data_IF_161472946232
#
_entry.id   IF_161472946232
#
_cell.length_a   1.000
_cell.length_b   1.000
_cell.length_c   1.000
_cell.angle_alpha   90.00
_cell.angle_beta   90.00
_cell.angle_gamma   90.00
#
_symmetry.space_group_name_H-M   'P 1'
#
loop_
_entity.id
_entity.type
_entity.pdbx_description
1 polymer ?
#
# COMPACT_ATOMS: atom_id res chain seq x y z
N UNK A 1 -70.95 -0.23 37.40
CA UNK A 1 -69.07 -0.26 37.49
C UNK A 1 -69.07 -1.63 36.56
N UNK A 2 -69.78 -2.96 36.26
CA UNK A 2 -68.95 -3.69 35.40
C UNK A 2 -68.99 -2.77 34.11
N UNK A 3 -69.35 -2.60 33.85
CA UNK A 3 -69.29 -1.59 32.10
C UNK A 3 -68.62 -0.97 31.96
N UNK A 4 -68.03 0.15 32.60
CA UNK A 4 -66.83 1.08 33.16
C UNK A 4 -65.78 0.09 32.72
N UNK A 5 -65.81 -0.99 33.80
CA UNK A 5 -64.30 -1.76 33.97
C UNK A 5 -64.07 -2.30 32.77
N UNK A 6 -65.11 -3.00 32.12
CA UNK A 6 -64.67 -3.61 30.76
C UNK A 6 -64.51 -2.60 29.74
N UNK A 7 -64.76 -1.55 29.47
CA UNK A 7 -64.39 -0.60 28.56
C UNK A 7 -62.81 0.15 28.92
N UNK A 8 -62.75 0.49 30.08
CA UNK A 8 -61.19 0.63 30.65
C UNK A 8 -60.06 -0.46 30.09
N UNK A 9 -60.64 -1.77 30.71
CA UNK A 9 -59.91 -2.87 30.17
C UNK A 9 -59.13 -3.11 28.78
N UNK A 10 -60.30 -2.69 27.40
CA UNK A 10 -60.15 -3.02 26.44
C UNK A 10 -59.56 -1.38 26.17
N UNK A 11 -59.46 -0.45 27.11
CA UNK A 11 -58.64 0.51 26.18
C UNK A 11 -57.26 0.52 26.30
N UNK A 12 -57.26 0.17 27.69
CA UNK A 12 -56.08 -0.49 28.17
C UNK A 12 -54.96 -1.50 26.93
N UNK A 13 -55.82 -2.48 26.57
CA UNK A 13 -55.29 -3.30 25.72
C UNK A 13 -54.94 -2.49 23.92
N UNK A 14 -55.68 -1.81 23.44
CA UNK A 14 -55.34 -1.29 22.39
C UNK A 14 -54.17 0.05 22.45
N UNK A 15 -54.21 0.40 23.74
CA UNK A 15 -52.98 0.95 23.94
C UNK A 15 -51.62 0.44 23.98
N UNK A 16 -51.55 -0.99 24.69
CA UNK A 16 -50.31 -1.30 24.54
C UNK A 16 -50.13 -2.16 23.47
N UNK A 17 -50.97 -2.54 22.34
CA UNK A 17 -50.63 -2.91 21.15
C UNK A 17 -50.02 -1.59 20.06
N UNK A 18 -50.31 -0.52 20.26
CA UNK A 18 -49.60 0.46 19.77
C UNK A 18 -48.51 0.82 20.15
N UNK A 19 -47.44 0.46 21.22
CA UNK A 19 -46.15 0.32 20.99
C UNK A 19 -45.05 -0.31 20.93
N UNK A 20 -45.80 -1.65 20.91
CA UNK A 20 -45.33 -3.20 19.97
C UNK A 20 -44.60 -2.95 18.60
N UNK A 21 -45.42 -1.71 18.03
CA UNK A 21 -44.47 -1.17 16.27
C UNK A 21 -43.01 -0.37 15.97
N UNK A 22 -42.79 0.24 17.17
CA UNK A 22 -41.86 1.40 17.39
C UNK A 22 -40.63 0.81 17.12
N UNK A 23 -40.19 -0.25 17.10
CA UNK A 23 -38.53 -1.09 17.72
C UNK A 23 -38.58 -2.21 16.28
N UNK A 24 -38.97 -1.49 14.95
CA UNK A 24 -38.46 -2.15 13.82
C UNK A 24 -37.04 -1.13 13.41
N UNK A 25 -36.18 -1.05 14.00
CA UNK A 25 -34.83 -0.19 14.08
C UNK A 25 -34.73 -1.09 12.68
N UNK A 26 -34.39 -0.43 11.49
CA UNK A 26 -34.06 -1.10 9.82
C UNK A 26 -33.07 -1.07 10.41
N UNK A 27 -32.03 -2.33 11.20
CA UNK A 27 -30.69 -2.77 10.31
C UNK A 27 -30.30 -2.00 9.31
N UNK A 28 -29.55 -1.08 9.29
CA UNK A 28 -29.24 -0.70 8.29
C UNK A 28 -27.51 -1.43 8.06
N UNK A 29 -28.21 -2.66 7.50
CA UNK A 29 -26.99 -3.34 7.06
C UNK A 29 -26.04 -3.09 6.39
N UNK A 30 -24.67 -2.64 6.89
CA UNK A 30 -23.37 -1.87 5.60
C UNK A 30 -23.87 -2.35 4.18
N UNK A 31 -23.97 -1.50 3.84
CA UNK A 31 -24.04 -1.48 1.64
C UNK A 31 -22.59 -2.41 1.38
N UNK A 32 -22.49 -3.71 1.41
CA UNK A 32 -22.21 -4.87 0.22
C UNK A 32 -21.55 -4.12 -0.99
N UNK A 33 -20.12 -3.41 -0.90
CA UNK A 33 -19.84 -2.76 -2.18
C UNK A 33 -20.20 -3.37 -2.90
N UNK A 34 -20.85 -3.15 -4.59
CA UNK A 34 -21.28 -3.77 -5.83
C UNK A 34 -20.08 -3.99 -6.04
N UNK A 35 -19.34 -5.92 -6.90
CA UNK A 35 -18.35 -6.33 -7.41
C UNK A 35 -17.62 -5.30 -8.35
N UNK A 36 -18.04 -4.15 -8.94
CA UNK A 36 -17.58 -3.47 -9.86
C UNK A 36 -16.70 -2.51 -9.25
N UNK A 37 -17.49 -1.80 -7.71
CA UNK A 37 -16.57 -0.47 -6.90
C UNK A 37 -15.44 -1.73 -6.49
N UNK A 38 -15.93 -2.85 -5.95
CA UNK A 38 -14.67 -3.73 -5.29
C UNK A 38 -13.40 -3.67 -6.38
N UNK A 39 -13.79 -3.93 -7.94
CA UNK A 39 -12.80 -4.52 -9.20
C UNK A 39 -12.02 -2.73 -8.84
N UNK A 40 -12.71 -1.57 -9.40
CA UNK A 40 -12.56 -0.47 -8.98
C UNK A 40 -11.25 0.05 -8.21
N UNK A 41 -11.54 -0.14 -6.87
CA UNK A 41 -10.50 -0.44 -6.02
C UNK A 41 -9.52 -1.03 -5.33
N UNK A 42 -9.82 -2.09 -6.05
CA UNK A 42 -8.82 -3.02 -6.11
C UNK A 42 -7.33 -2.75 -7.15
N UNK A 43 -8.27 -2.43 -8.18
CA UNK A 43 -7.63 -1.82 -9.58
C UNK A 43 -6.15 -0.77 -9.15
N UNK A 44 -7.01 0.15 -8.86
CA UNK A 44 -6.58 2.04 -7.77
C UNK A 44 -5.53 1.38 -6.92
N UNK A 45 -5.73 0.31 -5.44
CA UNK A 45 -4.97 0.42 -5.16
C UNK A 45 -3.66 -0.28 -5.34
N UNK A 46 -4.11 -1.48 -6.50
CA UNK A 46 -2.54 -2.09 -7.34
C UNK A 46 -2.02 -0.96 -7.97
N UNK A 47 -2.30 -0.33 -9.07
CA UNK A 47 -1.49 1.02 -9.55
C UNK A 47 -1.16 1.62 -8.60
N UNK A 48 -1.22 2.44 -7.70
CA UNK A 48 -0.57 3.01 -6.34
C UNK A 48 0.18 2.03 -5.63
N UNK A 49 -0.22 0.81 -5.09
CA UNK A 49 1.17 0.36 -4.49
C UNK A 49 1.95 -0.33 -5.40
N UNK A 50 1.97 -0.46 -6.91
CA UNK A 50 3.03 -1.47 -7.49
C UNK A 50 4.61 -0.49 -7.77
N UNK A 51 4.79 0.81 -7.57
CA UNK A 51 6.20 1.21 -8.01
C UNK A 51 6.49 1.18 -6.80
N UNK A 52 5.60 1.02 -5.60
CA UNK A 52 6.45 0.64 -3.88
C UNK A 52 6.83 -0.11 -3.46
N UNK A 53 5.48 -1.38 -3.73
CA UNK A 53 6.26 -2.95 -4.00
C UNK A 53 7.34 -3.45 -4.95
N UNK A 54 7.08 -2.75 -6.24
CA UNK A 54 8.63 -3.23 -6.99
C UNK A 54 9.67 -2.46 -6.32
N UNK A 55 10.10 -1.34 -5.63
CA UNK A 55 11.21 -0.84 -5.03
C UNK A 55 11.54 -1.55 -3.96
N UNK A 56 10.69 -1.89 -3.10
CA UNK A 56 11.18 -2.87 -2.04
C UNK A 56 11.44 -3.85 -2.38
N UNK A 57 11.14 -4.71 -3.93
CA UNK A 57 11.99 -5.60 -4.04
C UNK A 57 13.15 -5.75 -4.70
N UNK A 58 13.06 -4.89 -5.76
CA UNK A 58 14.44 -3.95 -5.86
C UNK A 58 15.55 -3.98 -4.58
N UNK A 59 15.22 -3.15 -3.92
CA UNK A 59 16.16 -2.63 -2.78
C UNK A 59 16.59 -4.42 -2.25
N UNK A 60 15.53 -5.19 -2.04
CA UNK A 60 15.93 -6.33 -0.98
C UNK A 60 17.09 -7.21 -1.72
N UNK A 61 16.81 -7.04 -3.29
CA UNK A 61 17.74 -7.93 -4.35
C UNK A 61 19.12 -6.82 -4.47
N UNK A 62 18.88 -6.21 -4.51
CA UNK A 62 20.32 -5.44 -4.77
C UNK A 62 21.26 -5.37 -3.61
N UNK A 63 20.12 -5.02 -1.90
CA UNK A 63 21.46 -5.07 -0.96
C UNK A 63 21.81 -6.52 -0.34
N UNK A 64 21.29 -7.69 -1.27
CA UNK A 64 21.37 -9.05 -0.94
C UNK A 64 22.62 -9.12 -1.05
N UNK A 65 23.69 -9.63 -0.34
CA UNK A 65 25.09 -9.88 -1.03
C UNK A 65 25.34 -10.94 -0.74
N UNK A 66 24.51 -12.15 -0.66
CA UNK A 66 24.96 -13.88 -0.47
C UNK A 66 24.84 -14.38 -1.16
N UNK A 67 24.78 -14.18 -2.63
CA UNK A 67 25.34 -14.25 -3.52
C UNK A 67 26.54 -14.37 -4.56
N UNK A 68 26.55 -15.09 -5.62
CA UNK A 68 27.67 -14.58 -6.41
C UNK A 68 27.15 -13.58 -7.40
N UNK A 69 26.10 -12.75 -7.62
CA UNK A 69 25.68 -11.91 -8.40
C UNK A 69 26.60 -10.41 -8.00
N UNK A 70 26.68 -10.03 -9.26
CA UNK A 70 27.71 -8.68 -9.20
C UNK A 70 26.87 -7.84 -8.91
N UNK A 71 27.58 -6.70 -8.90
CA UNK A 71 26.28 -5.47 -8.91
C UNK A 71 25.24 -4.75 -7.77
N UNK A 72 25.47 -5.59 -6.84
CA UNK A 72 24.93 -5.52 -5.17
C UNK A 72 26.27 -4.80 -4.07
N UNK A 73 25.32 -4.51 -3.36
CA UNK A 73 25.92 -3.90 -1.71
C UNK A 73 25.26 -3.86 -0.66
N UNK A 74 25.93 -4.09 0.00
CA UNK A 74 25.55 -3.89 1.21
C UNK A 74 24.40 -2.15 1.96
N UNK A 75 23.33 -2.29 2.19
CA UNK A 75 22.82 -0.59 2.82
C UNK A 75 23.83 0.04 3.13
N UNK A 76 23.84 1.74 2.53
CA UNK A 76 24.62 2.88 3.18
C UNK A 76 26.46 2.15 2.41
N UNK A 77 25.83 1.53 1.36
CA UNK A 77 27.19 1.32 0.65
C UNK A 77 27.49 1.37 -0.97
N UNK A 78 28.32 2.01 -1.44
CA UNK A 78 27.97 1.86 -3.40
C UNK A 78 28.52 0.75 -3.79
N UNK A 79 27.52 0.53 -4.48
CA UNK A 79 28.17 -0.89 -5.55
C UNK A 79 28.58 0.50 -6.75
N UNK A 80 29.79 0.47 -7.42
CA UNK A 80 30.53 0.84 -8.85
C UNK A 80 30.26 -0.02 -9.91
N UNK A 81 30.00 0.01 -11.24
CA UNK A 81 29.80 -0.30 -12.17
C UNK A 81 31.10 -0.25 -12.76
N UNK A 82 32.12 -1.80 -12.86
CA UNK A 82 33.39 -1.41 -13.55
C UNK A 82 33.02 -1.65 -14.87
N UNK A 83 31.89 -1.48 -15.70
CA UNK A 83 31.94 -1.81 -17.00
C UNK A 83 30.65 -1.49 -17.92
N UNK A 84 30.81 -0.99 -18.95
CA UNK A 84 29.49 -0.23 -19.88
C UNK A 84 27.90 -1.52 -19.68
N UNK A 85 27.11 -1.12 -19.86
CA UNK A 85 26.44 -2.12 -20.33
C UNK A 85 26.33 -2.53 -21.87
N UNK A 86 26.34 -4.19 -21.78
CA UNK A 86 26.72 -4.61 -23.31
C UNK A 86 24.97 -5.40 -23.95
N UNK A 87 25.53 -6.05 -24.81
CA UNK A 87 24.53 -6.97 -25.19
C UNK A 87 24.14 -7.80 -24.74
N UNK A 88 24.83 -7.94 -23.65
CA UNK A 88 24.36 -9.65 -22.57
C UNK A 88 23.77 -8.90 -21.13
N UNK A 89 23.79 -7.63 -21.20
CA UNK A 89 22.95 -6.72 -19.64
C UNK A 89 21.60 -7.20 -20.19
N UNK A 90 20.54 -7.85 -18.79
CA UNK A 90 19.27 -8.25 -18.68
C UNK A 90 18.36 -7.72 -17.96
N UNK A 91 19.19 -6.43 -16.71
CA UNK A 91 18.65 -6.13 -15.34
C UNK A 91 17.73 -5.13 -15.56
N UNK A 92 17.84 -4.34 -16.94
CA UNK A 92 16.17 -3.57 -17.46
C UNK A 92 16.41 -3.35 -18.82
N UNK A 93 15.47 -2.74 -19.16
CA UNK A 93 14.60 -2.86 -20.58
C UNK A 93 15.88 -1.57 -21.54
N UNK A 94 16.69 -0.52 -21.34
CA UNK A 94 17.09 0.14 -21.90
C UNK A 94 18.00 0.78 -21.15
N UNK A 95 19.55 0.11 -21.02
CA UNK A 95 20.37 0.35 -19.90
C UNK A 95 20.97 1.69 -20.80
N UNK A 96 21.84 2.47 -19.57
CA UNK A 96 22.49 3.50 -20.55
C UNK A 96 23.79 2.80 -20.86
N UNK A 97 24.45 2.89 -21.65
CA UNK A 97 25.54 2.11 -22.36
C UNK A 97 27.12 3.24 -22.71
N UNK A 98 26.51 4.78 -22.04
CA UNK A 98 27.61 5.46 -22.39
C UNK A 98 28.70 6.29 -21.10
N UNK A 99 27.74 5.67 -19.85
CA UNK A 99 28.00 5.71 -18.54
C UNK A 99 28.26 4.58 -17.68
N UNK A 100 29.15 4.89 -16.60
CA UNK A 100 29.68 3.70 -15.69
C UNK A 100 28.83 4.70 -14.46
N UNK A 101 27.90 3.82 -13.51
CA UNK A 101 26.78 3.77 -12.32
C UNK A 101 27.73 3.69 -11.51
N UNK A 102 27.45 4.38 -9.69
CA UNK A 102 27.63 4.47 -8.83
C UNK A 102 26.21 4.57 -7.86
N UNK A 103 25.98 3.28 -7.54
CA UNK A 103 24.78 3.00 -6.81
C UNK A 103 24.62 2.67 -5.28
N UNK A 104 23.93 3.39 -4.41
CA UNK A 104 23.84 2.85 -2.89
C UNK A 104 22.04 3.33 -2.77
N UNK A 105 22.00 2.34 -1.63
CA UNK A 105 20.84 1.99 -1.30
C UNK A 105 20.94 2.50 0.10
N UNK A 106 20.33 3.78 0.62
CA UNK A 106 20.81 4.67 1.64
C UNK A 106 19.46 4.54 3.20
N UNK A 107 19.97 3.91 4.09
CA UNK A 107 18.87 4.07 5.25
C UNK A 107 19.23 5.61 6.29
N UNK A 108 18.34 6.14 6.19
CA UNK A 108 18.79 7.81 6.96
C UNK A 108 17.40 7.32 7.99
N UNK A 109 17.42 6.36 8.72
CA UNK A 109 15.81 6.00 9.43
C UNK A 109 16.40 7.00 10.85
N UNK A 110 17.89 6.56 11.25
CA UNK A 110 18.28 6.72 12.26
C UNK A 110 19.18 8.23 12.77
N UNK A 111 19.78 7.98 11.15
CA UNK A 111 20.97 9.91 11.32
C UNK A 111 20.96 9.74 9.52
N UNK A 112 21.56 11.47 9.77
CA UNK A 112 21.79 11.61 8.27
C UNK A 112 22.78 11.58 7.78
N UNK A 113 22.75 11.05 6.47
CA UNK A 113 23.88 10.61 5.78
C UNK A 113 25.03 11.81 4.77
N UNK A 114 25.99 11.87 4.89
CA UNK A 114 26.95 13.02 3.87
C UNK A 114 27.53 12.42 2.89
N UNK A 115 26.96 12.89 2.03
CA UNK A 115 27.92 12.41 0.17
C UNK A 115 28.52 13.06 0.36
N UNK A 116 29.70 12.86 -0.04
CA UNK A 116 31.27 13.90 -0.70
C UNK A 116 31.54 12.86 -2.05
N UNK A 117 31.14 14.06 -2.95
CA UNK A 117 31.71 13.74 -4.00
C UNK A 117 33.24 14.59 -4.42
N UNK A 118 33.95 13.73 -5.30
CA UNK A 118 35.35 13.74 -5.52
C UNK A 118 35.36 14.78 -6.58
N UNK A 119 36.31 15.72 -6.67
CA UNK A 119 36.21 17.08 -7.63
C UNK A 119 36.57 16.22 -9.03
N UNK A 120 35.38 16.63 -9.31
CA UNK A 120 35.77 16.24 -11.49
C UNK A 120 35.46 17.51 -12.74
N UNK A 121 35.62 17.06 -12.97
CA UNK A 121 36.08 18.30 -14.96
C UNK A 121 34.66 18.28 -15.43
N UNK A 122 33.52 17.03 -14.92
CA UNK A 122 32.09 16.90 -15.70
C UNK A 122 31.26 17.04 -14.07
N UNK A 123 29.66 17.73 -14.78
CA UNK A 123 28.60 17.20 -13.48
C UNK A 123 28.43 16.05 -13.68
N UNK A 124 28.26 15.58 -12.60
CA UNK A 124 27.98 13.93 -12.59
C UNK A 124 26.63 13.80 -11.86
#
# INVERSE_FOLDING_TARGET
MKKIFAILLSLLTLLSCGLLSACSAKKTQPDTPDTETVWETVSEAYIYAFPLVLTDATKTLSTNTDGTMTGRAPINQFNHAQKLADASFRTVVTPNVDTVYSQAWLDISEEPMIFVLPETDRFC
#
